data_IF_876550159052
#
_entry.id   IF_876550159052
#
_cell.length_a   1.000
_cell.length_b   1.000
_cell.length_c   1.000
_cell.angle_alpha   90.00
_cell.angle_beta   90.00
_cell.angle_gamma   90.00
#
_symmetry.space_group_name_H-M   'P 1'
#
loop_
_entity.id
_entity.type
_entity.pdbx_description
1 polymer ?
#
# COMPACT_ATOMS: atom_id res chain seq x y z
N UNK A 1 -1.61 -2.90 14.02
CA UNK A 1 -1.60 -4.14 13.03
C UNK A 1 -0.13 -5.03 13.47
N UNK A 2 -0.42 -5.72 14.46
CA UNK A 2 0.78 -6.81 14.42
C UNK A 2 0.92 -7.10 13.71
N UNK A 3 -0.22 -8.85 13.32
CA UNK A 3 0.15 -9.71 12.78
C UNK A 3 1.03 -8.63 11.05
N UNK A 4 0.57 -7.20 10.72
CA UNK A 4 1.20 -6.82 9.37
C UNK A 4 2.07 -6.63 9.69
N UNK A 5 3.09 -6.03 10.88
CA UNK A 5 4.47 -6.11 10.89
C UNK A 5 5.02 -7.25 10.83
N UNK A 6 5.05 -8.20 11.02
CA UNK A 6 6.26 -8.98 10.87
C UNK A 6 6.04 -9.77 8.95
N UNK A 7 4.78 -9.93 9.23
CA UNK A 7 4.72 -9.94 7.58
C UNK A 7 5.10 -9.21 6.58
N UNK A 8 5.25 -7.75 6.61
CA UNK A 8 5.75 -7.10 5.85
C UNK A 8 7.31 -6.16 6.08
N UNK A 9 8.05 -6.68 7.07
CA UNK A 9 9.46 -6.31 7.52
C UNK A 9 10.26 -6.72 6.80
N UNK A 10 10.07 -7.70 5.86
CA UNK A 10 10.63 -7.75 4.35
C UNK A 10 11.16 -6.85 3.73
N UNK A 11 9.90 -6.91 3.08
CA UNK A 11 9.50 -6.44 2.21
C UNK A 11 9.76 -4.47 2.26
N UNK A 12 9.66 -4.47 3.33
CA UNK A 12 9.88 -2.49 3.77
C UNK A 12 11.52 -2.52 4.02
N UNK A 13 12.25 -3.17 4.56
CA UNK A 13 13.47 -3.28 4.59
C UNK A 13 14.24 -3.37 3.18
N UNK A 14 13.47 -4.41 2.28
CA UNK A 14 14.12 -4.82 0.87
C UNK A 14 13.98 -3.52 0.15
N UNK A 15 13.18 -2.15 0.86
CA UNK A 15 12.47 -1.05 -0.28
C UNK A 15 11.88 -1.35 -1.54
N UNK A 16 11.17 -2.45 -1.43
CA UNK A 16 9.91 -2.83 -2.00
C UNK A 16 8.61 -2.57 -2.08
N UNK A 17 8.05 -2.19 -0.56
CA UNK A 17 7.15 -2.04 0.21
C UNK A 17 7.02 -0.57 1.02
N UNK A 18 6.51 0.26 0.87
CA UNK A 18 6.17 1.38 1.57
C UNK A 18 5.01 1.20 2.46
N UNK A 19 4.91 1.26 4.00
CA UNK A 19 3.77 0.56 4.72
C UNK A 19 3.28 2.39 5.40
N UNK A 20 2.09 3.22 5.43
CA UNK A 20 1.63 4.08 6.13
C UNK A 20 0.66 3.50 6.92
N UNK A 21 0.69 3.36 8.61
CA UNK A 21 -0.55 3.04 9.20
C UNK A 21 -1.41 4.11 9.36
N UNK A 22 -2.62 3.99 9.81
CA UNK A 22 -3.28 5.10 10.15
C UNK A 22 -4.66 4.50 11.16
N UNK A 23 -4.12 5.17 12.76
CA UNK A 23 -4.91 4.70 14.01
C UNK A 23 -6.24 5.08 14.02
N UNK A 24 -7.14 5.05 14.09
CA UNK A 24 -8.49 5.20 14.40
C UNK A 24 -8.41 4.58 15.89
N UNK A 25 -7.72 5.70 16.88
CA UNK A 25 -7.23 6.37 17.84
C UNK A 25 -8.10 7.55 18.72
N UNK A 26 -8.01 7.30 19.62
CA UNK A 26 -8.90 8.80 20.30
C UNK A 26 -7.20 9.41 21.23
N UNK A 27 -6.76 8.54 21.71
CA UNK A 27 -5.19 8.74 22.26
C UNK A 27 -4.01 8.80 21.88
N UNK A 28 -3.41 9.97 21.51
CA UNK A 28 -2.34 10.08 20.95
C UNK A 28 -1.10 9.29 21.81
N UNK A 29 -0.99 9.29 22.55
CA UNK A 29 -0.11 8.87 23.95
C UNK A 29 -0.71 6.69 23.81
N UNK A 30 -1.68 6.78 23.94
CA UNK A 30 -2.25 4.77 23.88
C UNK A 30 -1.75 4.76 22.15
N UNK A 31 -2.13 5.52 20.73
CA UNK A 31 -0.75 4.78 19.85
C UNK A 31 0.19 4.83 19.95
N UNK A 32 0.87 5.83 20.72
CA UNK A 32 2.35 5.66 20.16
C UNK A 32 2.83 4.67 21.08
N UNK A 33 1.98 4.32 22.93
CA UNK A 33 2.74 2.77 23.22
C UNK A 33 2.12 1.61 22.61
N UNK A 34 0.88 1.80 22.05
CA UNK A 34 1.33 0.37 21.17
C UNK A 34 1.76 0.53 20.30
N UNK A 35 2.24 0.95 19.43
CA UNK A 35 3.48 1.20 17.97
C UNK A 35 4.59 0.93 18.67
N UNK A 36 4.99 1.49 20.02
CA UNK A 36 6.48 1.09 20.41
C UNK A 36 6.64 -0.44 20.99
N UNK A 37 5.34 -1.22 21.75
CA UNK A 37 4.91 -2.28 22.48
C UNK A 37 5.19 -3.45 21.09
N UNK A 38 4.63 -3.15 20.04
CA UNK A 38 4.49 -3.79 18.77
C UNK A 38 6.03 -3.69 17.90
N UNK A 39 6.74 -2.73 18.02
CA UNK A 39 7.80 -2.18 17.19
C UNK A 39 7.71 -1.95 15.80
N UNK A 40 6.86 -1.17 15.76
CA UNK A 40 6.08 -0.48 14.38
C UNK A 40 7.30 0.51 13.96
N UNK A 41 8.01 -0.05 13.36
CA UNK A 41 8.95 0.86 12.72
C UNK A 41 8.64 2.20 11.58
N UNK A 42 7.06 1.86 11.01
CA UNK A 42 6.58 2.97 9.79
C UNK A 42 6.16 3.88 10.09
N UNK A 43 5.73 5.08 9.70
CA UNK A 43 5.04 5.87 9.82
C UNK A 43 3.20 5.25 10.08
N UNK A 44 2.73 6.12 11.45
CA UNK A 44 1.67 6.24 11.88
C UNK A 44 1.17 7.63 11.93
N UNK A 45 -0.38 7.47 11.02
CA UNK A 45 -0.70 8.97 11.28
C UNK A 45 -2.10 7.85 12.66
N UNK A 46 -2.63 9.47 13.19
CA UNK A 46 -3.59 9.47 13.74
C UNK A 46 -4.32 10.20 13.42
N UNK A 47 -5.78 9.27 13.59
CA UNK A 47 -7.25 9.96 13.07
C UNK A 47 -7.76 9.47 14.34
N UNK A 48 -8.12 11.12 15.56
CA UNK A 48 -8.83 10.59 16.66
C UNK A 48 -10.30 11.29 16.22
N UNK A 49 -10.73 11.30 15.32
CA UNK A 49 -12.55 11.82 14.63
C UNK A 49 -12.38 11.03 13.80
N UNK A 50 -12.12 9.87 13.04
CA UNK A 50 -12.77 9.28 11.86
C UNK A 50 -12.69 10.19 10.68
N UNK A 51 -12.05 10.85 10.69
CA UNK A 51 -11.32 11.55 9.05
C UNK A 51 -11.85 11.05 8.27
N UNK A 52 -11.08 10.10 7.74
CA UNK A 52 -11.19 8.76 6.67
C UNK A 52 -12.33 8.38 6.98
N UNK A 53 -13.89 8.43 7.81
CA UNK A 53 -14.99 8.05 7.63
C UNK A 53 -15.46 6.38 7.47
N UNK A 54 -14.17 5.65 7.96
CA UNK A 54 -14.46 4.31 8.09
C UNK A 54 -15.27 3.86 9.01
N UNK A 55 -16.35 2.68 8.95
CA UNK A 55 -17.02 1.87 9.45
C UNK A 55 -16.67 1.23 10.30
N UNK A 56 -15.90 0.57 10.12
CA UNK A 56 -14.85 -0.47 10.93
C UNK A 56 -13.20 -0.71 10.38
N UNK A 57 -12.58 -1.36 11.62
CA UNK A 57 -11.03 -1.25 11.61
C UNK A 57 -10.76 -2.93 11.43
N UNK A 58 -9.67 -3.98 10.95
CA UNK A 58 -8.77 -2.80 10.28
C UNK A 58 -9.39 -3.18 8.54
N UNK A 59 -8.69 -2.15 8.07
CA UNK A 59 -8.88 -1.33 6.63
C UNK A 59 -7.56 -1.44 5.99
N UNK A 60 -7.24 -2.70 5.10
CA UNK A 60 -5.98 -2.79 3.93
C UNK A 60 -6.35 -2.35 2.53
N UNK A 61 -5.40 -1.08 2.00
CA UNK A 61 -5.66 -0.80 0.83
C UNK A 61 -4.02 -0.96 0.75
N UNK A 62 -4.31 -1.15 -1.00
CA UNK A 62 -2.73 -1.50 -1.62
C UNK A 62 -2.61 -0.23 -2.86
N UNK A 63 -1.80 0.57 -2.73
CA UNK A 63 -1.74 1.71 -3.83
C UNK A 63 -0.43 1.10 -4.63
N UNK A 64 -0.54 1.76 -5.44
CA UNK A 64 0.68 1.34 -6.42
C UNK A 64 1.60 2.96 -6.52
N UNK A 65 2.73 2.63 -7.30
CA UNK A 65 3.70 3.86 -7.62
C UNK A 65 3.20 5.13 -8.14
N UNK A 66 1.90 5.25 -9.04
CA UNK A 66 1.16 6.05 -9.38
C UNK A 66 -0.05 6.93 -8.78
N UNK A 67 0.08 5.91 -7.45
CA UNK A 67 -0.56 6.81 -6.39
C UNK A 67 -1.96 5.76 -6.08
N UNK A 68 -2.61 4.81 -7.09
CA UNK A 68 -3.37 4.28 -7.64
C UNK A 68 -4.56 3.26 -6.72
N UNK A 69 -4.90 3.40 -6.28
CA UNK A 69 -5.87 2.20 -4.94
C UNK A 69 -6.19 0.58 -6.05
N UNK A 70 -5.21 -0.27 -5.58
CA UNK A 70 -5.06 -1.98 -6.30
C UNK A 70 -6.15 -2.77 -5.76
N UNK A 71 -6.69 -2.42 -4.64
CA UNK A 71 -7.15 -3.84 -3.96
C UNK A 71 -7.48 -2.63 -2.19
N UNK A 72 -8.38 -3.17 -2.18
CA UNK A 72 -9.20 -2.75 -0.62
C UNK A 72 -9.49 -4.11 0.25
N UNK A 73 -8.71 -5.06 -0.61
CA UNK A 73 -9.17 -6.32 0.36
C UNK A 73 -7.42 -7.26 0.51
N UNK A 74 -6.77 -6.59 0.96
CA UNK A 74 -5.44 -7.17 0.59
C UNK A 74 -4.93 -8.13 1.43
N UNK A 75 -4.79 -9.68 1.30
CA UNK A 75 -4.51 -10.44 1.69
C UNK A 75 -3.09 -10.74 1.70
N UNK A 76 -2.87 -10.91 3.25
CA UNK A 76 -1.38 -11.16 3.71
C UNK A 76 -0.69 -12.41 3.04
N UNK A 77 -1.50 -13.60 2.53
CA UNK A 77 -0.69 -14.96 2.40
C UNK A 77 -0.96 -14.62 0.14
N UNK A 78 -1.13 -13.63 -0.18
CA UNK A 78 -1.51 -13.14 -1.42
C UNK A 78 -0.49 -12.19 -2.04
N UNK A 79 0.02 -11.16 -1.03
CA UNK A 79 0.31 -9.82 -1.36
C UNK A 79 1.38 -9.99 -2.21
N UNK A 80 2.27 -11.08 -1.74
CA UNK A 80 3.84 -11.53 -3.09
C UNK A 80 3.14 -11.34 -4.28
N UNK A 81 2.19 -11.82 -4.30
CA UNK A 81 1.86 -12.20 -5.89
C UNK A 81 1.03 -11.09 -6.21
N UNK A 82 0.15 -11.05 -5.57
CA UNK A 82 -1.13 -9.91 -6.23
C UNK A 82 -0.60 -8.58 -6.39
N UNK A 83 0.30 -8.14 -5.48
CA UNK A 83 0.79 -6.72 -5.45
C UNK A 83 2.47 -6.34 -5.58
N UNK A 84 3.35 -7.39 -4.39
CA UNK A 84 5.11 -7.34 -4.33
C UNK A 84 5.34 -7.26 -6.07
N UNK A 85 5.04 -8.18 -6.18
CA UNK A 85 5.58 -9.19 -7.90
C UNK A 85 4.83 -8.06 -9.26
N UNK A 86 4.12 -6.85 -8.91
CA UNK A 86 4.07 -6.58 -10.00
C UNK A 86 4.23 -4.90 -10.27
N UNK A 87 4.23 -4.32 -11.74
CA UNK A 87 4.65 -2.92 -11.80
C UNK A 87 3.38 -2.75 -12.27
N UNK A 88 3.20 -1.29 -12.02
CA UNK A 88 2.46 -0.68 -12.79
C UNK A 88 2.64 0.42 -13.95
N UNK A 89 2.41 0.66 -14.88
CA UNK A 89 2.53 1.60 -15.87
C UNK A 89 1.32 2.30 -16.67
N UNK A 90 1.28 3.71 -16.42
CA UNK A 90 0.33 4.40 -17.00
C UNK A 90 0.91 5.11 -18.33
N UNK A 91 0.57 4.62 -19.60
CA UNK A 91 0.61 4.59 -20.69
C UNK A 91 -0.26 5.32 -21.18
N UNK A 92 0.46 6.30 -22.40
CA UNK A 92 -0.71 6.98 -23.40
C UNK A 92 -1.13 6.87 -24.85
N UNK A 93 -1.89 6.59 -24.87
CA UNK A 93 -2.59 6.02 -26.15
C UNK A 93 -3.40 7.85 -27.05
N UNK A 94 -2.42 7.77 -27.80
CA UNK A 94 -3.43 8.79 -29.04
C UNK A 94 -3.36 8.31 -30.18
N UNK A 95 -4.74 8.56 -31.01
CA UNK A 95 -5.64 7.93 -32.32
C UNK A 95 -4.25 8.67 -32.99
N UNK A 96 -3.62 9.78 -33.23
CA UNK A 96 -2.69 10.10 -34.29
C UNK A 96 -1.75 11.39 -34.12
N UNK A 97 -1.41 12.02 -34.97
CA UNK A 97 -0.15 13.78 -34.94
C UNK A 97 -1.76 14.45 -35.14
N UNK A 98 -2.55 14.70 -33.60
CA UNK A 98 -3.15 15.58 -33.50
C UNK A 98 -4.43 15.21 -33.20
N UNK A 99 -4.47 14.20 -32.90
CA UNK A 99 -5.92 12.98 -32.56
C UNK A 99 -5.81 13.49 -31.03
N UNK A 100 -7.27 12.86 -30.13
CA UNK A 100 -7.39 12.71 -28.63
C UNK A 100 -6.40 11.50 -28.12
N UNK A 101 -5.75 12.21 -27.46
CA UNK A 101 -4.75 11.03 -26.00
C UNK A 101 -5.71 10.90 -25.03
N UNK A 102 -6.10 9.71 -24.96
CA UNK A 102 -6.54 8.69 -24.12
C UNK A 102 -6.01 8.20 -22.99
N UNK A 103 -6.12 7.90 -21.43
CA UNK A 103 -5.29 7.89 -20.79
C UNK A 103 -5.90 6.19 -20.21
N UNK A 104 -4.77 5.53 -21.20
CA UNK A 104 -5.26 4.09 -20.61
C UNK A 104 -4.30 2.99 -20.17
N UNK A 105 -5.17 2.64 -18.94
CA UNK A 105 -4.55 1.81 -18.55
C UNK A 105 -4.02 0.14 -18.53
N UNK A 106 -2.95 -0.72 -18.50
CA UNK A 106 -2.58 -1.40 -18.99
C UNK A 106 -1.59 -2.39 -17.51
N UNK A 107 -1.77 -3.51 -16.70
CA UNK A 107 -1.21 -3.94 -15.86
C UNK A 107 -0.23 -4.80 -16.78
N UNK A 108 1.15 -4.28 -17.11
CA UNK A 108 2.15 -4.78 -17.30
C UNK A 108 2.76 -6.14 -16.28
N UNK A 109 2.53 -7.53 -16.38
CA UNK A 109 3.25 -8.41 -15.70
C UNK A 109 4.65 -8.71 -16.16
N UNK A 110 5.51 -7.88 -15.21
CA UNK A 110 7.11 -7.81 -14.67
C UNK A 110 7.27 -8.93 -14.07
N UNK A 111 8.24 -10.31 -15.11
CA UNK A 111 8.92 -11.06 -14.39
C UNK A 111 10.55 -10.72 -13.61
N UNK A 112 10.12 -9.93 -12.45
CA UNK A 112 11.89 -9.46 -12.06
C UNK A 112 12.63 -10.95 -11.32
N UNK A 113 13.63 -11.17 -12.25
CA UNK A 113 14.84 -12.05 -11.86
C UNK A 113 15.71 -11.48 -11.22
N UNK A 114 15.97 -12.40 -10.10
CA UNK A 114 16.66 -12.09 -8.64
C UNK A 114 18.31 -13.05 -9.05
N UNK A 115 18.85 -12.48 -9.90
CA UNK A 115 20.69 -13.39 -10.01
C UNK A 115 21.20 -13.33 -8.06
N UNK A 116 21.57 -14.51 -8.05
CA UNK A 116 22.21 -14.41 -6.52
C UNK A 116 23.52 -14.11 -6.76
#
# INVERSE_FOLDING_TARGET
>A
MPAWNQKLQKYVRDGKLVVLGIAQEQHPQRNRLFTQWHRIDWPVLHDPINLMQVTGVPVEVAIDEEGIVRSTRVKAETLERDFINKTFSLYYVCEDAGGTCMFLRQDIPVTVTVDK
#
